data_IF_760156094850
#
_entry.id   IF_760156094850
#
_cell.length_a   1.000
_cell.length_b   1.000
_cell.length_c   1.000
_cell.angle_alpha   90.00
_cell.angle_beta   90.00
_cell.angle_gamma   90.00
#
_symmetry.space_group_name_H-M   'P 1'
#
loop_
_entity.id
_entity.type
_entity.pdbx_description
1 polymer ?
#
# COMPACT_ATOMS: atom_id res chain seq x y z
N UNK A 1 24.82 4.94 102.00
CA UNK A 1 23.52 5.23 100.84
C UNK A 1 24.57 5.69 99.92
N UNK A 2 25.37 5.00 98.69
CA UNK A 2 26.08 5.76 97.65
C UNK A 2 26.04 4.39 96.86
N UNK A 3 25.92 3.47 96.76
CA UNK A 3 25.64 2.42 95.89
C UNK A 3 24.55 1.91 94.93
N UNK A 4 23.25 2.59 95.62
CA UNK A 4 21.67 2.86 94.85
C UNK A 4 21.64 3.28 93.49
N UNK A 5 22.37 4.39 93.25
CA UNK A 5 22.02 5.49 92.68
C UNK A 5 22.53 4.90 91.41
N UNK A 6 23.67 4.82 91.64
CA UNK A 6 24.94 4.37 90.50
C UNK A 6 24.61 3.38 89.76
N UNK A 7 23.45 1.86 90.52
CA UNK A 7 23.33 0.85 89.81
C UNK A 7 21.53 1.39 88.58
N UNK A 8 21.13 1.93 89.52
CA UNK A 8 19.91 2.20 88.82
C UNK A 8 20.20 3.29 87.30
N UNK A 9 21.71 4.11 87.25
CA UNK A 9 21.94 5.08 86.37
C UNK A 9 22.69 4.34 85.74
N UNK A 10 23.43 3.10 85.91
CA UNK A 10 23.83 2.28 85.12
C UNK A 10 22.52 1.10 84.01
N UNK A 11 21.61 0.67 84.98
CA UNK A 11 20.43 0.27 84.39
C UNK A 11 19.46 0.89 83.55
N UNK A 12 19.62 2.31 83.45
CA UNK A 12 18.91 3.31 82.20
C UNK A 12 19.81 3.79 81.31
N UNK A 13 21.24 3.99 81.55
CA UNK A 13 21.87 3.85 80.69
C UNK A 13 22.65 2.48 79.41
N UNK A 14 22.33 0.98 80.46
CA UNK A 14 22.70 0.29 79.34
C UNK A 14 21.34 -0.36 78.60
N UNK A 15 20.00 0.29 79.09
CA UNK A 15 18.21 -0.12 78.61
C UNK A 15 18.65 0.98 77.44
N UNK A 16 19.22 2.11 77.48
CA UNK A 16 19.89 3.05 76.70
C UNK A 16 20.54 3.20 75.29
N UNK A 17 21.72 2.34 75.85
CA UNK A 17 22.49 1.72 74.90
C UNK A 17 21.80 0.70 74.00
N UNK A 18 20.89 -0.40 74.33
CA UNK A 18 20.41 -1.38 73.51
C UNK A 18 19.40 -0.98 72.67
N UNK A 19 18.78 0.45 73.15
CA UNK A 19 17.89 0.70 72.10
C UNK A 19 18.84 1.58 70.67
N UNK A 20 19.31 1.98 71.44
CA UNK A 20 20.22 3.13 70.00
C UNK A 20 20.99 1.89 69.38
N UNK A 21 21.55 0.36 70.27
CA UNK A 21 22.14 -0.24 68.96
C UNK A 21 21.30 -1.04 68.44
N UNK A 22 20.00 -0.99 68.75
CA UNK A 22 18.82 -1.79 67.88
C UNK A 22 18.49 -0.72 66.77
N UNK A 23 18.49 0.79 66.73
CA UNK A 23 18.36 1.88 65.64
C UNK A 23 19.22 2.14 65.12
N UNK A 24 20.57 1.67 65.19
CA UNK A 24 21.79 1.77 64.46
C UNK A 24 21.76 0.15 63.34
N UNK A 25 21.39 -0.98 64.10
CA UNK A 25 21.66 -1.93 63.30
C UNK A 25 20.18 -1.79 62.45
N UNK A 26 19.07 -1.42 62.93
CA UNK A 26 17.81 -1.25 62.00
C UNK A 26 18.50 -0.16 60.49
N UNK A 27 18.89 1.12 60.82
CA UNK A 27 19.56 1.53 59.96
C UNK A 27 20.06 1.16 59.10
N UNK A 28 21.14 0.04 59.72
CA UNK A 28 22.85 -0.31 58.46
C UNK A 28 21.96 -1.54 58.16
N UNK A 29 20.81 -2.21 58.11
CA UNK A 29 19.81 -2.98 57.56
C UNK A 29 19.12 -2.16 56.55
N UNK A 30 18.51 -1.09 56.70
CA UNK A 30 17.70 -0.88 55.68
C UNK A 30 18.40 0.17 54.09
N UNK A 31 19.98 0.47 55.13
CA UNK A 31 21.19 1.16 54.34
C UNK A 31 21.28 0.23 53.22
N UNK A 32 21.66 -0.85 53.90
CA UNK A 32 22.07 -2.63 53.31
C UNK A 32 21.38 -2.69 52.19
N UNK A 33 20.18 -2.30 52.28
CA UNK A 33 18.54 -2.97 51.39
C UNK A 33 18.97 -2.05 49.87
N UNK A 34 18.75 -0.78 50.55
CA UNK A 34 18.47 0.13 49.62
C UNK A 34 19.64 0.31 48.75
N UNK A 35 20.91 0.38 48.99
CA UNK A 35 22.37 0.00 48.09
C UNK A 35 22.09 -1.29 47.56
N UNK A 36 21.74 -2.27 47.64
CA UNK A 36 21.57 -3.44 47.38
C UNK A 36 20.67 -3.41 46.26
N UNK A 37 19.34 -2.87 46.26
CA UNK A 37 18.57 -2.62 45.51
C UNK A 37 18.98 -1.62 44.33
N UNK A 38 19.42 -0.46 44.79
CA UNK A 38 20.22 0.62 43.89
C UNK A 38 21.36 0.07 43.01
N UNK A 39 21.94 -0.70 43.22
CA UNK A 39 22.98 -1.22 42.88
C UNK A 39 22.58 -2.60 41.62
N UNK A 40 21.76 -3.07 42.22
CA UNK A 40 20.75 -4.26 41.26
C UNK A 40 19.76 -3.75 39.74
N UNK A 41 19.52 -2.42 40.22
CA UNK A 41 18.24 -1.17 39.28
C UNK A 41 19.94 -0.58 38.33
N UNK A 42 20.86 -0.35 39.10
CA UNK A 42 21.83 0.22 38.04
C UNK A 42 22.89 -0.74 37.12
N UNK A 43 22.28 -2.29 37.37
CA UNK A 43 23.23 -2.95 36.61
C UNK A 43 22.36 -3.45 35.73
N UNK A 44 20.56 -3.34 36.07
CA UNK A 44 19.86 -3.78 35.26
C UNK A 44 19.78 -2.93 34.01
N UNK A 45 20.06 -1.37 34.31
CA UNK A 45 20.06 -0.69 33.32
C UNK A 45 21.48 -0.17 32.42
N UNK A 46 22.25 -0.17 33.57
CA UNK A 46 23.41 -0.71 32.13
C UNK A 46 23.21 -2.14 31.08
N UNK A 47 22.78 -2.87 31.48
CA UNK A 47 22.60 -4.43 30.33
C UNK A 47 21.67 -3.79 28.97
N UNK A 48 20.56 -3.30 30.27
CA UNK A 48 19.22 -2.53 28.76
C UNK A 48 20.45 -1.67 28.03
N UNK A 49 20.94 -0.54 28.60
CA UNK A 49 21.77 0.15 27.92
C UNK A 49 22.49 -0.43 26.37
N UNK A 50 23.74 -1.37 27.25
CA UNK A 50 24.29 -1.76 26.47
C UNK A 50 23.70 -2.77 25.08
N UNK A 51 22.33 -3.34 25.52
CA UNK A 51 21.43 -3.84 24.51
C UNK A 51 20.87 -2.97 23.77
N UNK A 52 20.79 -1.80 24.20
CA UNK A 52 20.19 -1.01 23.59
C UNK A 52 21.38 -0.06 22.04
N UNK A 53 22.57 -0.32 22.63
CA UNK A 53 23.36 0.08 21.97
C UNK A 53 24.15 -0.97 20.71
N UNK A 54 24.24 -2.06 21.20
CA UNK A 54 23.89 -3.47 19.88
C UNK A 54 22.64 -3.21 19.04
N UNK A 55 21.57 -3.14 19.72
CA UNK A 55 20.70 -2.94 18.85
C UNK A 55 20.99 -1.68 17.73
N UNK A 56 20.98 -0.76 18.32
CA UNK A 56 21.78 0.73 17.28
C UNK A 56 22.15 1.09 16.28
N UNK A 57 23.59 -0.09 16.71
CA UNK A 57 24.74 -0.26 15.81
C UNK A 57 24.19 -1.34 14.86
N UNK A 58 23.59 -2.42 14.88
CA UNK A 58 22.81 -3.22 13.91
C UNK A 58 21.80 -2.61 13.36
N UNK A 59 21.22 -1.75 13.43
CA UNK A 59 20.28 -0.96 12.49
C UNK A 59 20.78 -0.01 12.03
N UNK A 60 21.95 0.69 12.20
CA UNK A 60 22.91 1.33 11.52
C UNK A 60 23.50 0.40 10.42
N UNK A 61 24.39 -0.80 10.53
CA UNK A 61 24.46 -1.45 10.12
C UNK A 61 23.65 -2.06 8.90
N UNK A 62 22.47 -2.51 8.94
CA UNK A 62 21.41 -2.49 8.25
C UNK A 62 20.87 -1.81 7.45
N UNK A 63 20.83 -0.63 7.78
CA UNK A 63 20.81 1.19 7.19
C UNK A 63 21.55 1.29 5.99
N UNK A 64 22.32 1.53 6.35
CA UNK A 64 24.01 1.24 5.46
C UNK A 64 24.06 0.25 4.54
N UNK A 65 24.06 -0.93 4.67
CA UNK A 65 23.99 -2.19 4.23
C UNK A 65 22.47 -2.02 2.68
N UNK A 66 21.43 -1.21 3.74
CA UNK A 66 20.52 -0.71 2.39
C UNK A 66 20.60 0.49 1.87
N UNK A 67 21.14 1.39 2.50
CA UNK A 67 22.05 2.47 1.48
C UNK A 67 22.80 2.24 0.43
N UNK A 68 23.83 1.28 0.70
CA UNK A 68 24.43 0.86 -0.79
C UNK A 68 24.13 0.13 -1.32
N UNK A 69 22.97 -1.15 -1.04
CA UNK A 69 21.83 -1.80 -2.04
C UNK A 69 21.18 -1.12 -2.72
N UNK A 70 20.70 0.42 -2.15
CA UNK A 70 20.18 1.47 -2.94
C UNK A 70 20.93 2.28 -4.06
N UNK A 71 22.51 2.75 -3.55
CA UNK A 71 23.47 3.26 -3.98
C UNK A 71 23.97 2.20 -5.38
N UNK A 72 23.90 1.06 -5.17
CA UNK A 72 24.58 0.34 -6.43
C UNK A 72 23.57 -0.84 -7.26
N UNK A 73 21.68 -0.32 -6.49
CA UNK A 73 20.65 -0.96 -7.39
C UNK A 73 20.05 0.44 -8.37
N UNK A 74 20.90 0.46 -9.47
CA UNK A 74 19.91 1.26 -10.56
C UNK A 74 19.34 2.45 -10.72
N UNK A 75 19.32 3.35 -9.74
CA UNK A 75 19.09 4.39 -9.35
C UNK A 75 18.74 5.12 -10.76
N UNK A 76 20.06 5.35 -11.84
CA UNK A 76 19.48 6.18 -12.69
C UNK A 76 18.94 4.92 -14.53
N UNK A 77 18.27 3.75 -14.06
CA UNK A 77 17.19 3.01 -14.43
C UNK A 77 16.01 3.32 -13.74
N UNK A 78 15.68 3.27 -12.66
CA UNK A 78 14.70 3.87 -12.15
C UNK A 78 14.07 5.29 -12.69
N UNK A 79 15.14 6.04 -12.54
CA UNK A 79 15.15 7.76 -12.78
C UNK A 79 14.74 7.79 -14.28
N UNK A 80 15.30 7.20 -15.18
CA UNK A 80 15.14 6.94 -16.60
C UNK A 80 13.58 6.14 -16.98
N UNK A 81 13.67 5.36 -16.51
CA UNK A 81 12.56 4.66 -16.36
C UNK A 81 10.86 5.51 -15.86
N UNK A 82 11.10 6.20 -14.88
CA UNK A 82 10.28 6.83 -14.14
C UNK A 82 10.17 8.00 -15.40
N UNK A 83 11.27 8.73 -15.99
CA UNK A 83 11.31 9.64 -16.36
C UNK A 83 10.34 9.98 -18.24
N UNK A 84 11.09 8.47 -18.63
CA UNK A 84 9.91 7.60 -19.68
C UNK A 84 9.02 7.53 -19.05
N UNK A 85 7.91 7.16 -18.20
CA UNK A 85 6.52 6.72 -18.04
C UNK A 85 5.71 8.81 -17.64
N UNK A 86 6.78 9.21 -17.32
CA UNK A 86 6.32 10.85 -16.55
C UNK A 86 6.01 10.98 -18.65
N UNK A 87 6.95 10.73 -19.81
CA UNK A 87 7.04 11.24 -20.35
C UNK A 87 5.87 10.43 -21.54
N UNK A 88 5.53 9.61 -21.07
CA UNK A 88 4.52 8.63 -21.64
C UNK A 88 3.31 9.23 -21.11
N UNK A 89 2.93 9.63 -19.64
CA UNK A 89 1.27 10.05 -19.36
C UNK A 89 1.82 11.52 -19.73
N UNK A 90 2.79 12.25 -20.03
CA UNK A 90 2.60 13.90 -20.22
C UNK A 90 2.25 13.75 -22.07
N UNK A 91 2.37 12.95 -22.27
CA UNK A 91 1.92 12.47 -24.04
C UNK A 91 0.49 11.65 -23.70
N UNK A 92 0.14 11.40 -22.97
CA UNK A 92 -1.33 10.47 -23.13
C UNK A 92 -2.14 11.73 -22.72
N UNK A 93 -1.52 12.80 -21.62
CA UNK A 93 -2.64 13.77 -21.34
C UNK A 93 -2.61 14.78 -22.35
N UNK A 94 -1.43 15.04 -23.03
CA UNK A 94 -1.67 15.83 -24.68
C UNK A 94 -2.14 15.23 -25.29
N UNK A 95 -2.65 14.42 -26.09
CA UNK A 95 -3.21 13.15 -26.44
C UNK A 95 -4.96 13.93 -26.33
N UNK A 96 -4.96 13.54 -24.95
CA UNK A 96 -6.19 13.81 -24.12
C UNK A 96 -6.84 14.97 -24.72
N UNK A 97 -6.61 15.84 -24.76
CA UNK A 97 -6.87 17.48 -25.54
C UNK A 97 -7.04 17.28 -27.12
N UNK A 98 -6.24 16.64 -27.55
CA UNK A 98 -5.94 16.68 -29.22
C UNK A 98 -7.21 15.70 -30.08
N UNK A 99 -7.34 14.02 -28.95
CA UNK A 99 -7.74 12.44 -29.61
C UNK A 99 -8.84 12.59 -28.64
N UNK A 100 -9.69 12.01 -29.08
CA UNK A 100 -11.00 10.69 -27.59
C UNK A 100 -10.62 9.45 -28.27
N UNK A 101 -9.78 9.22 -27.04
CA UNK A 101 -10.12 7.55 -27.12
C UNK A 101 -11.23 7.71 -26.07
N UNK A 102 -11.97 6.23 -26.72
CA UNK A 102 -12.86 5.18 -26.04
C UNK A 102 -12.55 4.21 -25.31
N UNK A 103 -11.90 3.56 -24.41
CA UNK A 103 -11.51 2.07 -24.07
C UNK A 103 -12.78 1.30 -23.90
N UNK A 104 -12.65 0.44 -24.68
CA UNK A 104 -14.04 -0.88 -24.51
C UNK A 104 -12.99 -1.97 -23.88
N UNK A 105 -13.05 -2.85 -23.31
CA UNK A 105 -12.88 -4.12 -22.54
C UNK A 105 -13.99 -5.02 -22.09
N UNK A 106 -13.56 -6.28 -22.78
CA UNK A 106 -14.52 -7.68 -22.62
C UNK A 106 -13.68 -8.27 -21.94
N UNK A 107 -14.26 -9.26 -20.41
CA UNK A 107 -13.46 -9.77 -19.82
C UNK A 107 -14.09 -10.83 -19.03
N UNK A 108 -14.46 -11.89 -19.20
CA UNK A 108 -14.35 -12.92 -18.47
C UNK A 108 -14.38 -13.70 -17.35
N UNK A 109 -14.69 -13.58 -16.22
CA UNK A 109 -14.69 -14.22 -14.73
C UNK A 109 -15.31 -14.93 -14.11
N UNK A 110 -14.66 -15.92 -12.92
CA UNK A 110 -14.70 -16.72 -12.40
C UNK A 110 -14.94 -18.48 -13.61
N UNK A 111 -14.34 -18.47 -13.98
CA UNK A 111 -14.04 -20.00 -14.51
C UNK A 111 -14.78 -19.71 -16.03
N UNK A 112 -14.88 -18.70 -16.46
CA UNK A 112 -15.79 -18.06 -17.27
C UNK A 112 -17.71 -17.93 -17.52
N UNK A 113 -17.84 -18.55 -16.43
CA UNK A 113 -19.29 -17.68 -15.66
C UNK A 113 -20.06 -16.54 -15.89
N UNK A 114 -19.05 -15.76 -15.98
CA UNK A 114 -19.66 -14.27 -15.92
C UNK A 114 -19.04 -13.66 -16.96
N UNK A 115 -19.58 -12.62 -17.69
CA UNK A 115 -19.03 -11.68 -18.66
C UNK A 115 -18.99 -10.45 -17.88
N UNK A 116 -17.98 -9.27 -18.05
CA UNK A 116 -17.58 -8.31 -17.56
C UNK A 116 -17.52 -7.37 -18.86
N UNK A 117 -18.28 -6.31 -19.34
CA UNK A 117 -18.17 -4.52 -20.67
C UNK A 117 -17.83 -4.09 -19.70
N UNK A 118 -16.58 -3.42 -19.78
CA UNK A 118 -15.98 -2.21 -19.38
C UNK A 118 -15.94 -1.26 -20.02
N UNK A 119 -16.36 0.52 -20.07
CA UNK A 119 -15.89 1.51 -21.08
C UNK A 119 -15.64 2.67 -20.33
N UNK A 120 -14.84 3.50 -20.99
CA UNK A 120 -14.54 4.63 -20.44
C UNK A 120 -13.30 5.66 -21.38
N UNK A 121 -13.67 6.88 -21.25
CA UNK A 121 -12.50 7.65 -22.00
C UNK A 121 -11.21 8.06 -21.19
N UNK A 122 -10.42 8.38 -22.10
CA UNK A 122 -8.51 8.06 -21.86
C UNK A 122 -8.69 7.40 -21.12
N UNK A 123 -7.63 7.90 -20.05
CA UNK A 123 -6.91 6.84 -19.18
C UNK A 123 -7.73 6.24 -18.06
N UNK A 124 -9.27 6.27 -17.90
CA UNK A 124 -10.18 5.91 -16.71
C UNK A 124 -11.26 5.26 -17.98
N UNK A 125 -10.83 4.05 -17.05
CA UNK A 125 -12.35 3.11 -17.21
C UNK A 125 -13.21 3.05 -16.41
N UNK A 126 -14.36 4.10 -17.27
CA UNK A 126 -15.06 4.81 -16.03
C UNK A 126 -16.64 3.88 -15.48
N UNK A 127 -17.13 3.13 -16.32
CA UNK A 127 -18.56 2.62 -16.11
C UNK A 127 -17.69 1.01 -16.55
N UNK A 128 -18.70 0.09 -15.48
CA UNK A 128 -18.61 -1.40 -16.02
C UNK A 128 -19.69 -1.91 -16.10
N UNK A 129 -20.00 -2.98 -16.91
CA UNK A 129 -21.69 -3.65 -16.29
C UNK A 129 -22.03 -4.55 -15.05
N UNK A 130 -20.44 -4.54 -14.35
CA UNK A 130 -20.42 -5.51 -13.19
C UNK A 130 -20.39 -7.45 -13.85
N UNK A 131 -20.12 -7.93 -12.83
CA UNK A 131 -20.52 -9.93 -13.70
C UNK A 131 -21.68 -9.67 -13.76
N UNK A 132 -22.22 -9.98 -14.97
CA UNK A 132 -23.34 -10.64 -16.26
C UNK A 132 -23.07 -12.12 -16.13
N UNK A 133 -23.98 -13.04 -16.10
CA UNK A 133 -24.27 -14.33 -16.06
C UNK A 133 -24.10 -14.68 -17.33
N UNK A 134 -23.44 -15.63 -18.07
CA UNK A 134 -23.30 -16.29 -18.69
C UNK A 134 -24.93 -16.17 -20.39
N UNK A 135 -25.65 -17.14 -19.22
CA UNK A 135 -26.28 -17.07 -19.60
C UNK A 135 -27.56 -16.10 -19.77
N UNK A 136 -27.57 -14.94 -19.61
CA UNK A 136 -27.83 -13.79 -19.34
C UNK A 136 -27.58 -13.32 -20.46
N UNK A 137 -28.81 -13.57 -21.48
CA UNK A 137 -27.95 -12.64 -22.63
C UNK A 137 -29.12 -11.44 -22.77
N UNK A 138 -30.45 -11.33 -22.13
CA UNK A 138 -30.79 -9.67 -22.11
C UNK A 138 -30.10 -9.17 -21.46
N UNK A 139 -29.36 -8.91 -20.24
CA UNK A 139 -28.49 -8.51 -19.06
C UNK A 139 -27.39 -7.82 -20.43
N UNK A 140 -26.86 -9.10 -20.71
CA UNK A 140 -25.60 -8.36 -21.67
C UNK A 140 -26.28 -7.61 -22.69
N UNK A 141 -27.00 -7.62 -23.49
CA UNK A 141 -27.63 -6.71 -24.26
C UNK A 141 -28.06 -5.83 -24.09
N UNK A 142 -28.47 -5.59 -22.74
CA UNK A 142 -28.90 -3.80 -22.14
C UNK A 142 -27.19 -3.28 -22.30
N UNK A 143 -26.28 -4.24 -21.64
CA UNK A 143 -25.13 -3.24 -21.09
C UNK A 143 -24.13 -2.80 -22.55
N UNK A 144 -24.60 -4.08 -23.63
CA UNK A 144 -24.08 -3.50 -25.09
C UNK A 144 -24.47 -2.41 -25.56
N UNK A 145 -26.15 -2.02 -25.42
CA UNK A 145 -26.99 -0.49 -25.75
C UNK A 145 -26.42 -0.03 -25.18
N UNK A 146 -25.81 0.19 -23.62
CA UNK A 146 -25.39 1.66 -22.94
C UNK A 146 -24.18 1.94 -23.29
N UNK A 147 -23.01 0.73 -23.40
CA UNK A 147 -21.59 1.26 -24.27
C UNK A 147 -22.16 2.10 -25.52
N UNK A 148 -22.64 1.45 -26.18
CA UNK A 148 -23.45 1.71 -27.75
C UNK A 148 -23.88 3.70 -27.42
N UNK A 149 -24.47 3.48 -26.73
CA UNK A 149 -25.15 5.07 -26.63
C UNK A 149 -23.80 5.62 -25.68
N UNK A 150 -23.50 5.24 -24.86
CA UNK A 150 -21.96 5.79 -24.59
C UNK A 150 -21.17 6.75 -25.40
N UNK A 151 -20.76 5.57 -26.50
CA UNK A 151 -19.88 5.88 -27.56
C UNK A 151 -20.24 6.93 -28.40
N UNK A 152 -21.94 6.96 -28.82
CA UNK A 152 -22.91 7.69 -29.37
C UNK A 152 -22.49 9.31 -28.39
N UNK A 153 -22.39 9.18 -27.23
CA UNK A 153 -22.21 10.41 -26.37
C UNK A 153 -21.10 11.19 -26.36
N UNK A 154 -20.28 10.08 -26.55
CA UNK A 154 -18.86 10.79 -26.53
C UNK A 154 -18.38 11.56 -28.06
N UNK A 155 -19.07 10.62 -29.44
CA UNK A 155 -18.69 11.51 -30.18
C UNK A 155 -19.27 12.82 -31.17
N UNK A 156 -21.01 12.64 -30.42
CA UNK A 156 -21.53 13.91 -30.64
C UNK A 156 -21.56 15.30 -29.87
N UNK A 157 -20.88 14.92 -28.57
CA UNK A 157 -20.74 15.75 -27.52
C UNK A 157 -19.16 16.28 -28.11
N UNK A 158 -18.18 15.53 -28.63
CA UNK A 158 -17.16 16.44 -29.52
C UNK A 158 -17.08 17.27 -30.34
N UNK A 159 -16.02 18.17 -30.43
CA UNK A 159 -15.71 18.67 -31.17
C UNK A 159 -16.03 18.06 -32.97
N UNK A 160 -16.30 18.19 -34.17
CA UNK A 160 -16.54 17.89 -35.40
C UNK A 160 -14.86 17.62 -36.05
N UNK A 161 -13.89 18.18 -35.19
CA UNK A 161 -12.59 18.24 -35.99
C UNK A 161 -11.68 17.54 -35.02
N UNK A 162 -12.23 16.94 -33.94
CA UNK A 162 -11.62 16.01 -33.00
C UNK A 162 -11.50 14.54 -33.86
N UNK A 163 -10.96 13.64 -33.35
CA UNK A 163 -11.08 12.15 -34.34
C UNK A 163 -11.08 11.62 -33.06
N UNK A 164 -11.85 10.75 -33.24
CA UNK A 164 -12.33 9.70 -31.63
C UNK A 164 -11.63 7.97 -32.23
N UNK A 165 -11.33 7.61 -31.16
CA UNK A 165 -10.59 6.06 -31.65
C UNK A 165 -11.49 5.39 -30.25
N UNK A 166 -11.73 4.45 -31.02
CA UNK A 166 -12.19 3.52 -29.87
C UNK A 166 -11.27 2.22 -29.81
N UNK A 167 -10.96 2.06 -28.48
CA UNK A 167 -9.87 0.65 -28.60
C UNK A 167 -10.47 -0.31 -27.88
N UNK A 168 -10.86 -1.71 -28.55
CA UNK A 168 -11.34 -2.88 -27.71
C UNK A 168 -10.49 -3.90 -27.44
N UNK A 169 -9.81 -3.78 -26.02
CA UNK A 169 -9.29 -4.67 -25.47
C UNK A 169 -9.86 -6.11 -24.87
N UNK A 170 -9.61 -7.11 -25.07
CA UNK A 170 -9.94 -8.36 -24.82
C UNK A 170 -8.92 -9.36 -24.72
N UNK A 171 -8.76 -10.51 -24.27
CA UNK A 171 -8.00 -11.79 -24.26
C UNK A 171 -8.64 -12.82 -25.18
N UNK A 172 -8.46 -13.15 -25.89
CA UNK A 172 -8.60 -14.09 -27.16
C UNK A 172 -8.59 -15.43 -26.67
N UNK A 173 -8.09 -15.47 -25.27
CA UNK A 173 -8.11 -17.24 -25.00
C UNK A 173 -8.74 -17.23 -23.70
N UNK A 174 -9.44 -16.04 -23.37
CA UNK A 174 -10.51 -16.21 -22.11
C UNK A 174 -11.76 -15.65 -21.78
N UNK A 175 -11.79 -15.30 -23.46
CA UNK A 175 -13.02 -14.71 -23.54
C UNK A 175 -13.77 -15.12 -24.67
N UNK A 176 -15.21 -15.32 -24.67
CA UNK A 176 -16.63 -15.75 -25.77
C UNK A 176 -15.87 -15.18 -27.26
N UNK A 177 -15.96 -16.35 -27.96
CA UNK A 177 -15.80 -15.96 -29.02
C UNK A 177 -17.10 -15.11 -29.95
N UNK A 178 -18.25 -15.72 -29.47
CA UNK A 178 -19.64 -15.19 -30.52
C UNK A 178 -19.64 -13.51 -28.98
N UNK A 179 -19.66 -13.58 -28.27
CA UNK A 179 -19.68 -11.99 -27.92
C UNK A 179 -18.42 -11.23 -28.15
N UNK A 180 -17.18 -11.61 -28.32
CA UNK A 180 -16.39 -10.88 -29.32
C UNK A 180 -16.51 -10.67 -31.03
N UNK A 181 -17.11 -11.25 -31.71
CA UNK A 181 -17.64 -11.12 -32.91
C UNK A 181 -18.82 -10.09 -33.07
N UNK A 182 -19.42 -10.38 -32.01
CA UNK A 182 -20.68 -9.54 -31.73
C UNK A 182 -20.26 -7.64 -31.47
N UNK A 183 -19.37 -7.55 -30.37
CA UNK A 183 -18.73 -6.24 -30.13
C UNK A 183 -18.05 -5.63 -31.57
N UNK A 184 -17.16 -6.60 -32.32
CA UNK A 184 -16.48 -6.54 -33.32
C UNK A 184 -17.34 -5.93 -34.58
N UNK A 185 -18.74 -7.12 -34.87
CA UNK A 185 -19.59 -6.62 -35.85
C UNK A 185 -20.15 -5.06 -35.41
N UNK A 186 -21.01 -5.09 -34.32
CA UNK A 186 -21.10 -3.79 -33.84
C UNK A 186 -20.25 -2.44 -34.07
N UNK A 187 -18.93 -2.78 -33.97
CA UNK A 187 -18.55 -1.53 -33.43
C UNK A 187 -17.86 -1.39 -34.95
N UNK A 188 -17.58 -2.15 -36.44
CA UNK A 188 -17.23 -1.55 -37.12
C UNK A 188 -18.44 -1.37 -38.48
N UNK A 189 -19.78 -1.70 -37.86
CA UNK A 189 -20.60 -0.93 -38.50
C UNK A 189 -20.53 0.79 -38.30
N UNK A 190 -20.08 0.82 -37.29
CA UNK A 190 -20.13 2.35 -36.79
C UNK A 190 -19.05 3.05 -37.28
N UNK A 191 -17.90 2.42 -37.67
CA UNK A 191 -16.61 3.19 -38.25
C UNK A 191 -17.08 4.28 -39.13
N UNK A 192 -18.08 4.58 -39.28
CA UNK A 192 -18.63 5.51 -40.80
C UNK A 192 -19.21 6.75 -40.12
N UNK A 193 -19.19 6.98 -38.36
CA UNK A 193 -19.73 8.21 -37.79
C UNK A 193 -18.59 8.75 -37.40
N UNK A 194 -17.03 8.70 -37.32
CA UNK A 194 -16.24 9.68 -37.90
C UNK A 194 -15.17 9.24 -37.79
N UNK A 195 -14.24 8.96 -38.74
CA UNK A 195 -12.82 8.42 -39.23
C UNK A 195 -12.49 7.55 -37.83
N UNK A 196 -13.32 6.49 -37.34
CA UNK A 196 -13.20 5.46 -35.72
C UNK A 196 -12.31 4.54 -36.38
N UNK A 197 -11.42 4.61 -35.57
CA UNK A 197 -9.93 3.74 -35.92
C UNK A 197 -10.45 2.64 -34.95
N UNK A 198 -10.22 1.26 -34.96
CA UNK A 198 -10.49 0.31 -33.92
C UNK A 198 -8.97 -0.34 -33.61
N UNK A 199 -8.91 -0.49 -32.73
CA UNK A 199 -7.34 -1.19 -31.93
C UNK A 199 -7.81 -2.44 -31.05
N UNK A 200 -7.60 -3.79 -31.92
CA UNK A 200 -7.64 -4.69 -30.69
C UNK A 200 -5.85 -5.03 -30.16
N UNK A 201 -6.25 -5.35 -29.39
CA UNK A 201 -4.50 -5.22 -28.05
C UNK A 201 -4.19 -6.54 -28.67
N UNK A 202 -4.84 -7.68 -29.27
CA UNK A 202 -4.72 -9.17 -29.57
C UNK A 202 -3.45 -9.20 -30.63
N UNK A 203 -3.31 -8.02 -31.86
CA UNK A 203 -2.71 -7.54 -32.91
C UNK A 203 -1.88 -6.77 -32.43
N UNK A 204 -1.27 -6.59 -30.97
CA UNK A 204 -0.27 -6.19 -30.96
C UNK A 204 0.66 -7.26 -30.61
N UNK A 205 0.75 -8.19 -30.71
CA UNK A 205 1.65 -9.58 -30.24
C UNK A 205 2.50 -9.05 -31.25
N UNK A 206 3.77 -8.47 -30.92
CA UNK A 206 4.62 -8.17 -31.64
C UNK A 206 6.01 -9.63 -32.13
N UNK A 207 5.90 -9.44 -33.55
CA UNK A 207 7.04 -10.30 -34.12
C UNK A 207 8.55 -9.87 -33.31
#
# INVERSE_FOLDING_TARGET
MKSRGLRNIVIELTSLLDVVMILIFAVMINYSNVTAQTEEEYKQVSEELQALTEEYDNVNAELELARTELADGNIESVLRDMAAANSRQNAYEYMDDMIIIVNVTLENYSDNRYRILSYGVGSVLGLSSGPVARDDETTFEQEINRMEDFIYSQVYNSDPDTPVFIVLSYDSDNVYYDDCNKLIELLSEKRTLRDMVFFCENDIKED
#
